data_IF_897894959579
#
_entry.id   IF_897894959579
#
_cell.length_a   1.000
_cell.length_b   1.000
_cell.length_c   1.000
_cell.angle_alpha   90.00
_cell.angle_beta   90.00
_cell.angle_gamma   90.00
#
_symmetry.space_group_name_H-M   'P 1'
#
loop_
_entity.id
_entity.type
_entity.pdbx_description
1 polymer ?
#
# COMPACT_ATOMS: atom_id res chain seq x y z
N UNK A 1 20.93 -4.17 -56.14
CA UNK A 1 20.60 -4.81 -54.83
C UNK A 1 20.27 -3.97 -53.85
N UNK A 2 19.38 -3.19 -54.01
CA UNK A 2 19.24 -2.09 -53.62
C UNK A 2 17.28 -1.56 -53.47
N UNK A 3 16.82 -2.73 -53.45
CA UNK A 3 15.04 -2.96 -53.33
C UNK A 3 14.70 -3.47 -52.07
N UNK A 4 15.52 -4.34 -51.02
CA UNK A 4 14.90 -4.77 -49.83
C UNK A 4 15.57 -3.97 -48.65
N UNK A 5 16.00 -3.13 -48.59
CA UNK A 5 16.58 -2.36 -47.51
C UNK A 5 15.51 -1.37 -47.00
N UNK A 6 14.84 -1.00 -48.00
CA UNK A 6 13.82 0.39 -47.68
C UNK A 6 12.64 0.02 -46.91
N UNK A 7 11.47 -1.23 -46.73
CA UNK A 7 10.87 -1.74 -45.46
C UNK A 7 11.33 -1.86 -44.70
N UNK A 8 12.63 -2.85 -44.84
CA UNK A 8 13.22 -3.01 -43.04
C UNK A 8 13.39 -1.80 -42.18
N UNK A 9 13.76 -0.61 -42.95
CA UNK A 9 14.23 0.55 -42.59
C UNK A 9 13.00 1.33 -41.90
N UNK A 10 11.67 1.02 -42.55
CA UNK A 10 10.68 2.10 -42.23
C UNK A 10 9.93 1.29 -41.01
N UNK A 11 10.08 -0.18 -41.67
CA UNK A 11 9.53 -1.20 -40.18
C UNK A 11 10.32 -0.84 -39.15
N UNK A 12 11.61 -0.70 -38.80
CA UNK A 12 11.99 -0.18 -37.67
C UNK A 12 12.13 1.17 -37.24
N UNK A 13 11.88 1.97 -37.81
CA UNK A 13 11.51 3.41 -37.32
C UNK A 13 10.27 3.54 -36.97
N UNK A 14 9.23 2.80 -37.68
CA UNK A 14 7.49 2.96 -36.65
C UNK A 14 7.92 1.96 -35.55
N UNK A 15 8.79 0.93 -35.06
CA UNK A 15 8.58 0.32 -34.09
C UNK A 15 9.84 1.20 -32.88
N UNK A 16 10.72 2.05 -33.73
CA UNK A 16 10.94 2.80 -32.92
C UNK A 16 10.46 4.00 -32.43
N UNK A 17 9.82 4.62 -33.06
CA UNK A 17 8.36 5.56 -32.87
C UNK A 17 7.46 5.10 -31.85
N UNK A 18 7.07 3.71 -32.16
CA UNK A 18 6.13 2.95 -31.50
C UNK A 18 6.81 2.79 -29.82
N UNK A 19 8.21 2.79 -29.79
CA UNK A 19 8.88 2.35 -28.75
C UNK A 19 9.03 3.41 -27.85
N UNK A 20 9.16 4.71 -28.67
CA UNK A 20 9.10 6.46 -28.05
C UNK A 20 7.52 6.67 -27.63
N UNK A 21 6.36 6.36 -28.45
CA UNK A 21 5.03 6.67 -27.68
C UNK A 21 5.01 5.86 -27.01
N UNK A 22 5.61 4.96 -26.69
CA UNK A 22 4.96 3.87 -25.31
C UNK A 22 6.07 4.34 -24.30
N UNK A 23 6.69 5.30 -24.26
CA UNK A 23 7.82 5.85 -23.34
C UNK A 23 7.16 7.24 -22.53
N UNK A 24 6.63 7.86 -23.47
CA UNK A 24 5.94 9.09 -23.49
C UNK A 24 4.60 8.70 -22.91
N UNK A 25 3.65 8.00 -22.68
CA UNK A 25 2.98 7.72 -22.25
C UNK A 25 2.66 7.54 -20.68
N UNK A 26 3.12 9.12 -20.22
CA UNK A 26 3.14 9.90 -18.94
C UNK A 26 1.56 10.57 -19.18
N UNK A 27 0.61 9.39 -19.32
CA UNK A 27 -0.56 10.54 -19.39
C UNK A 27 -0.40 10.44 -17.37
N UNK A 28 -0.60 12.14 -17.31
CA UNK A 28 -0.61 12.04 -15.24
C UNK A 28 -1.73 12.28 -15.24
N UNK A 29 -1.70 10.82 -14.46
CA UNK A 29 -2.49 10.72 -13.43
C UNK A 29 -2.67 11.38 -12.26
N UNK A 30 -2.89 12.80 -12.28
CA UNK A 30 -3.34 13.33 -10.91
C UNK A 30 -4.68 13.98 -11.18
N UNK A 31 -5.76 12.52 -10.85
CA UNK A 31 -6.24 12.15 -10.15
C UNK A 31 -5.84 12.01 -8.76
N UNK A 32 -7.15 12.38 -7.77
CA UNK A 32 -6.57 12.09 -6.29
C UNK A 32 -6.84 10.63 -6.52
N UNK A 33 -5.16 10.30 -5.92
CA UNK A 33 -4.85 8.60 -5.99
C UNK A 33 -5.70 7.84 -4.79
N UNK A 34 -6.80 7.21 -5.59
CA UNK A 34 -7.83 6.43 -4.84
C UNK A 34 -6.83 5.25 -4.21
N UNK A 35 -5.99 4.99 -3.95
CA UNK A 35 -4.80 4.19 -2.99
C UNK A 35 -4.04 4.55 -1.68
N UNK A 36 -4.90 5.23 -0.90
CA UNK A 36 -4.50 5.34 0.55
C UNK A 36 -5.91 5.09 1.77
N UNK A 37 -7.03 4.51 1.12
CA UNK A 37 -8.01 3.85 2.22
C UNK A 37 -7.48 3.22 3.01
N UNK A 38 -6.48 3.16 3.36
CA UNK A 38 -5.29 2.31 5.02
C UNK A 38 -5.29 3.32 5.69
N UNK A 39 -6.46 3.97 6.37
CA UNK A 39 -5.98 5.35 7.21
C UNK A 39 -7.12 4.93 8.42
N UNK A 40 -7.36 3.98 8.98
CA UNK A 40 -8.14 3.77 10.26
C UNK A 40 -7.12 2.60 11.08
N UNK A 41 -7.05 3.18 12.35
CA UNK A 41 -7.17 2.70 13.80
C UNK A 41 -7.48 1.32 13.82
N UNK A 42 -6.97 0.27 13.27
CA UNK A 42 -7.19 -1.43 13.74
C UNK A 42 -7.47 -2.21 14.95
N UNK A 43 -7.83 -2.46 15.21
CA UNK A 43 -7.79 -3.69 16.45
C UNK A 43 -6.95 -4.96 15.71
N UNK A 44 -6.09 -4.79 16.35
CA UNK A 44 -4.58 -6.26 16.06
C UNK A 44 -5.41 -7.26 16.70
N UNK A 45 -5.55 -7.35 18.03
CA UNK A 45 -5.76 -8.17 19.00
C UNK A 45 -6.98 -8.05 19.89
N UNK A 46 -7.52 -9.20 20.14
CA UNK A 46 -8.62 -9.29 21.04
C UNK A 46 -8.22 -10.54 22.46
N UNK A 47 -7.95 -10.55 23.48
CA UNK A 47 -8.09 -11.48 24.50
C UNK A 47 -9.35 -11.38 25.46
N UNK A 48 -10.28 -12.19 25.07
CA UNK A 48 -11.62 -12.03 26.06
C UNK A 48 -11.58 -12.97 27.11
N UNK A 49 -10.82 -13.66 27.91
CA UNK A 49 -10.38 -14.68 28.37
C UNK A 49 -9.41 -14.77 28.85
N UNK A 50 -7.93 -14.09 29.25
CA UNK A 50 -6.70 -14.57 29.06
C UNK A 50 -7.00 -14.78 30.98
N UNK A 51 -6.19 -16.11 30.78
CA UNK A 51 -5.80 -16.93 31.96
C UNK A 51 -4.19 -16.83 32.13
N UNK A 52 -3.45 -16.19 31.47
CA UNK A 52 -2.10 -16.26 31.47
C UNK A 52 -1.03 -15.68 30.51
N UNK A 53 -1.63 -15.15 29.64
CA UNK A 53 -0.55 -14.39 29.31
C UNK A 53 -0.10 -13.10 29.35
N UNK A 54 -1.11 -12.19 29.58
CA UNK A 54 -0.19 -11.01 30.39
C UNK A 54 -1.15 -10.35 31.81
N UNK A 55 -0.30 -10.66 32.72
CA UNK A 55 -0.85 -10.59 33.81
C UNK A 55 -0.93 -8.83 33.87
N UNK A 56 -2.03 -8.38 35.28
CA UNK A 56 -1.86 -6.67 35.51
C UNK A 56 -0.92 -6.46 36.25
N UNK A 57 0.06 -5.91 35.76
CA UNK A 57 1.10 -5.14 36.32
C UNK A 57 1.39 -5.17 38.12
N UNK A 58 0.29 -4.09 37.90
CA UNK A 58 -0.32 -3.66 39.50
C UNK A 58 -1.32 -4.82 40.51
N UNK A 59 -1.90 -5.93 39.76
CA UNK A 59 -2.62 -6.80 40.28
C UNK A 59 -2.32 -8.19 40.44
N UNK A 60 -1.34 -8.62 40.50
CA UNK A 60 -1.00 -9.95 41.08
C UNK A 60 -1.97 -11.14 41.25
N UNK A 61 -1.92 -12.07 40.13
CA UNK A 61 -3.22 -12.61 39.72
C UNK A 61 -4.03 -12.94 39.30
N UNK A 62 -4.37 -11.09 38.71
CA UNK A 62 -5.38 -10.87 37.64
C UNK A 62 -4.78 -10.92 36.09
N UNK A 63 -5.74 -11.82 35.46
CA UNK A 63 -5.35 -11.40 33.78
C UNK A 63 -6.95 -10.94 33.10
N UNK A 64 -7.21 -9.60 32.96
CA UNK A 64 -8.04 -8.76 32.57
C UNK A 64 -8.18 -9.16 31.19
N UNK A 65 -9.37 -8.89 30.33
CA UNK A 65 -9.58 -8.69 29.07
C UNK A 65 -8.91 -7.75 28.77
N UNK A 66 -8.30 -7.80 27.76
CA UNK A 66 -7.73 -6.66 26.48
C UNK A 66 -8.15 -6.29 24.92
N UNK A 67 -7.94 -5.51 24.18
CA UNK A 67 -7.72 -5.51 23.48
C UNK A 67 -6.39 -4.63 22.84
N UNK A 68 -5.81 -5.07 21.35
CA UNK A 68 -4.28 -4.34 21.05
C UNK A 68 -4.99 -3.30 19.89
N UNK A 69 -4.63 -2.19 20.01
CA UNK A 69 -4.55 -1.27 19.07
C UNK A 69 -3.86 -1.13 17.85
N UNK A 70 -3.54 -1.27 16.72
CA UNK A 70 -2.46 -1.18 15.71
C UNK A 70 -3.08 0.12 15.08
N UNK A 71 -1.97 1.30 14.87
CA UNK A 71 -1.71 2.02 14.05
C UNK A 71 -0.63 1.57 12.53
N UNK A 72 -1.75 1.52 11.28
CA UNK A 72 -0.78 1.25 10.29
C UNK A 72 -0.28 1.89 9.27
N UNK A 73 -0.78 3.31 9.60
CA UNK A 73 -0.08 4.54 8.91
C UNK A 73 1.26 4.86 9.85
N UNK A 74 1.62 5.92 8.62
CA UNK A 74 3.13 6.79 9.48
C UNK A 74 2.33 7.97 10.16
N UNK A 75 1.27 8.17 10.12
CA UNK A 75 1.18 9.56 11.06
C UNK A 75 0.54 9.28 12.72
N UNK A 76 0.86 9.98 13.17
CA UNK A 76 0.02 10.34 14.51
C UNK A 76 -1.21 9.98 14.96
N UNK A 77 -1.98 9.32 15.35
CA UNK A 77 -3.72 9.22 15.38
C UNK A 77 -3.84 9.61 16.84
N UNK A 78 -5.11 10.27 16.62
CA UNK A 78 -5.64 10.99 17.92
C UNK A 78 -6.83 9.97 18.55
N UNK A 79 -6.74 9.66 19.92
CA UNK A 79 -7.61 9.23 20.75
C UNK A 79 -8.70 9.55 21.48
N UNK A 80 -8.48 11.41 21.53
CA UNK A 80 -9.87 11.70 22.27
C UNK A 80 -11.01 11.37 21.54
N UNK A 81 -11.68 11.08 22.79
CA UNK A 81 -13.21 10.84 22.51
C UNK A 81 -13.40 9.30 22.48
N UNK A 82 -12.55 8.50 22.15
CA UNK A 82 -12.59 6.78 22.68
C UNK A 82 -12.46 6.79 24.46
#
# INVERSE_FOLDING_TARGET
>A
MLRIRIPIIAGLLLVAAFWLAMTTSARAQDGPDQSAAQSDLVINEIMASNSSTLQDPDEPGEYPDWLELYNPTNAPVSLDGL
#
